data_IF_987982154849
#
_entry.id   IF_987982154849
#
_cell.length_a   1.000
_cell.length_b   1.000
_cell.length_c   1.000
_cell.angle_alpha   90.00
_cell.angle_beta   90.00
_cell.angle_gamma   90.00
#
_symmetry.space_group_name_H-M   'P 1'
#
loop_
_entity.id
_entity.type
_entity.pdbx_description
1 polymer ?
#
# COMPACT_ATOMS: atom_id res chain seq x y z
N UNK A 1 8.96 -3.32 13.35
CA UNK A 1 10.32 -2.78 12.27
C UNK A 1 9.87 -2.01 11.26
N UNK A 2 10.54 -1.07 10.69
CA UNK A 2 10.33 -0.29 9.64
C UNK A 2 11.14 -0.51 8.35
N UNK A 3 10.94 -0.13 7.33
CA UNK A 3 11.92 -0.01 6.32
C UNK A 3 11.47 1.17 5.16
N UNK A 4 12.53 2.08 5.17
CA UNK A 4 12.19 3.13 4.12
C UNK A 4 12.10 2.44 2.65
N UNK A 5 10.99 2.97 2.28
CA UNK A 5 10.58 2.81 0.41
C UNK A 5 10.91 3.93 -0.60
N UNK A 6 10.59 3.72 -1.78
CA UNK A 6 10.44 4.98 -2.72
C UNK A 6 9.82 4.83 -4.34
N UNK A 7 8.72 3.52 -3.64
CA UNK A 7 8.32 3.12 -5.00
C UNK A 7 6.85 3.93 -5.34
N UNK A 8 6.93 4.43 -6.64
CA UNK A 8 6.17 5.46 -7.53
C UNK A 8 5.48 4.53 -8.47
N UNK A 9 4.09 5.18 -8.59
CA UNK A 9 2.82 4.68 -9.47
C UNK A 9 2.79 5.95 -10.58
N UNK A 10 2.72 6.08 -11.16
CA UNK A 10 2.71 7.16 -12.37
C UNK A 10 3.50 8.41 -11.73
N UNK A 11 4.44 8.67 -10.80
CA UNK A 11 4.48 9.50 -10.43
C UNK A 11 3.64 10.59 -9.64
N UNK A 12 2.64 9.70 -9.34
CA UNK A 12 1.87 10.40 -8.43
C UNK A 12 1.57 9.68 -7.17
N UNK A 13 1.54 8.61 -6.92
CA UNK A 13 1.53 8.02 -5.49
C UNK A 13 2.42 7.42 -4.94
N UNK A 14 3.11 7.79 -4.12
CA UNK A 14 4.47 6.96 -3.35
C UNK A 14 4.58 6.48 -2.38
N UNK A 15 4.80 4.89 -2.51
CA UNK A 15 4.72 3.97 -1.14
C UNK A 15 6.23 4.34 -0.63
N UNK A 16 6.48 5.08 0.61
CA UNK A 16 7.10 5.38 1.41
C UNK A 16 8.37 4.33 2.34
N UNK A 17 7.03 3.52 3.08
CA UNK A 17 7.39 3.06 4.24
C UNK A 17 6.49 1.51 4.49
N UNK A 18 7.34 0.61 4.79
CA UNK A 18 6.65 -0.67 5.50
C UNK A 18 7.19 -0.74 6.44
N UNK A 19 5.97 -0.91 7.56
CA UNK A 19 6.24 -1.54 9.08
C UNK A 19 5.70 -2.56 9.23
N UNK A 20 6.40 -3.65 9.83
CA UNK A 20 5.68 -5.03 10.34
C UNK A 20 6.37 -5.66 11.46
N UNK A 21 5.02 -6.05 12.36
CA UNK A 21 5.13 -6.04 13.69
C UNK A 21 4.47 -7.24 13.41
N UNK A 22 4.37 -7.86 14.83
CA UNK A 22 3.62 -9.44 14.99
C UNK A 22 2.25 -9.35 14.91
N UNK A 23 1.90 -8.54 14.87
CA UNK A 23 0.02 -8.43 14.34
C UNK A 23 -0.22 -7.55 13.25
N UNK A 24 0.59 -6.96 12.54
CA UNK A 24 -0.38 -6.00 11.28
C UNK A 24 1.10 -5.41 10.23
N UNK A 25 0.75 -5.43 9.10
CA UNK A 25 1.86 -4.55 8.68
C UNK A 25 1.12 -3.39 7.81
N UNK A 26 2.09 -2.72 8.19
CA UNK A 26 1.53 -0.90 7.54
C UNK A 26 1.94 -0.19 6.57
N UNK A 27 1.65 0.21 5.53
CA UNK A 27 2.21 0.98 4.43
C UNK A 27 1.71 1.93 4.29
N UNK A 28 3.18 3.17 4.31
CA UNK A 28 2.75 4.31 4.54
C UNK A 28 3.16 5.00 2.93
N UNK A 29 2.08 5.64 3.05
CA UNK A 29 1.46 6.25 1.29
C UNK A 29 1.39 7.94 1.11
N UNK A 30 1.67 8.97 0.55
CA UNK A 30 1.45 10.06 -0.06
C UNK A 30 1.07 10.46 -1.65
N UNK A 31 0.95 10.98 -1.69
CA UNK A 31 0.07 11.52 -3.33
C UNK A 31 1.34 12.93 -3.59
N UNK A 32 1.71 12.94 -4.76
CA UNK A 32 2.47 14.28 -4.87
C UNK A 32 1.48 15.62 -5.45
N UNK A 33 0.65 15.17 -6.16
CA UNK A 33 -0.51 16.26 -6.83
C UNK A 33 -1.39 15.99 -5.77
N UNK A 34 -2.29 17.15 -6.26
CA UNK A 34 -3.97 17.17 -4.95
C UNK A 34 -4.65 16.67 -6.65
N UNK A 35 -4.74 15.37 -5.45
CA UNK A 35 -5.78 14.00 -5.78
C UNK A 35 -7.05 13.83 -4.65
N UNK A 36 -8.02 13.65 -5.57
CA UNK A 36 -9.03 12.74 -4.47
C UNK A 36 -8.88 11.50 -4.36
N UNK A 37 -8.36 11.20 -3.45
CA UNK A 37 -8.00 9.51 -3.28
C UNK A 37 -9.15 8.73 -2.43
N UNK A 38 -9.06 7.15 -2.46
CA UNK A 38 -10.31 6.86 -2.04
C UNK A 38 -9.64 5.05 -1.95
N UNK A 39 -9.59 4.30 -0.96
CA UNK A 39 -9.16 2.88 -0.80
C UNK A 39 -10.17 2.05 -0.60
N UNK A 40 -9.93 1.07 -2.11
CA UNK A 40 -10.81 -0.18 -2.36
C UNK A 40 -10.36 -1.38 -1.31
N UNK A 41 -11.84 -1.64 -0.32
CA UNK A 41 -11.34 -2.23 0.21
C UNK A 41 -11.63 -4.02 -0.56
N UNK A 42 -12.44 -3.86 -1.22
CA UNK A 42 -12.40 -5.67 -2.08
C UNK A 42 -11.67 -5.46 -3.27
N UNK A 43 -11.01 -6.19 -3.49
CA UNK A 43 -10.28 -6.50 -4.66
C UNK A 43 -8.49 -6.20 -4.72
N UNK A 44 -8.32 -5.58 -3.10
CA UNK A 44 -6.81 -5.10 -3.06
C UNK A 44 -6.08 -6.51 -2.66
N UNK A 45 -5.00 -6.69 -3.64
CA UNK A 45 -3.76 -7.59 -3.21
C UNK A 45 -2.90 -7.36 -2.38
N UNK A 46 -1.86 -7.95 -1.44
CA UNK A 46 -0.93 -8.00 -1.00
C UNK A 46 -0.74 -8.94 -0.66
N UNK A 47 1.01 -9.26 -1.56
CA UNK A 47 1.01 -10.44 -1.47
C UNK A 47 2.84 -10.43 -2.00
N UNK A 48 3.37 -11.71 -0.96
CA UNK A 48 4.93 -11.54 -1.27
C UNK A 48 5.18 -12.67 -2.26
N UNK A 49 6.71 -12.71 -2.69
CA UNK A 49 7.00 -13.37 -3.53
C UNK A 49 6.54 -14.84 -3.95
N UNK A 50 6.46 -15.46 -2.54
CA UNK A 50 5.57 -16.68 -2.78
C UNK A 50 4.24 -16.91 -3.08
N UNK A 51 3.39 -15.96 -3.23
CA UNK A 51 2.50 -15.41 -2.97
C UNK A 51 1.27 -15.64 -2.05
N UNK A 52 1.80 -15.41 -1.42
CA UNK A 52 1.11 -15.80 -0.11
C UNK A 52 0.17 -14.43 -0.01
N UNK A 53 -0.92 -14.30 0.28
CA UNK A 53 -2.12 -12.90 0.11
C UNK A 53 -2.34 -12.74 1.88
N UNK A 54 -1.93 -11.03 1.85
CA UNK A 54 -2.45 -10.88 3.36
C UNK A 54 -3.69 -10.31 3.11
N UNK A 55 -4.61 -10.41 4.06
CA UNK A 55 -5.73 -9.37 3.80
C UNK A 55 -5.91 -8.27 4.71
N UNK A 56 -6.61 -7.30 3.53
CA UNK A 56 -6.92 -5.86 4.24
C UNK A 56 -7.31 -6.10 5.19
N UNK A 57 -7.15 -4.90 6.71
CA UNK A 57 -7.93 -4.61 8.07
C UNK A 57 -8.25 -3.30 7.73
N UNK A 58 -7.48 -2.35 7.48
CA UNK A 58 -8.29 -0.80 7.47
C UNK A 58 -6.90 0.22 6.84
N UNK A 59 -8.05 1.57 6.32
CA UNK A 59 -6.75 2.47 6.07
C UNK A 59 -6.91 3.36 7.05
N UNK A 60 -5.73 4.59 7.47
CA UNK A 60 -5.75 5.39 7.90
C UNK A 60 -5.25 7.05 7.52
N UNK A 61 -6.49 7.94 7.68
CA UNK A 61 -5.85 9.04 7.14
C UNK A 61 -6.23 9.17 5.45
N UNK A 62 -7.10 8.66 5.48
CA UNK A 62 -7.78 7.70 3.67
C UNK A 62 -8.95 7.20 3.77
N UNK A 63 -10.48 8.07 3.20
CA UNK A 63 -11.61 6.95 3.24
C UNK A 63 -11.46 6.08 2.50
N UNK A 64 -12.67 4.86 2.60
CA UNK A 64 -12.65 3.73 1.54
C UNK A 64 -14.14 4.64 0.50
N UNK A 65 -13.74 4.12 -0.34
CA UNK A 65 -14.72 4.68 -1.35
C UNK A 65 -15.63 4.04 -1.20
N UNK A 66 -16.80 4.64 -1.75
CA UNK A 66 -16.96 5.60 -2.71
C UNK A 66 -16.38 7.31 -2.38
N UNK A 67 -16.77 7.17 -0.78
CA UNK A 67 -15.98 8.15 -0.35
C UNK A 67 -14.73 8.97 -0.78
N UNK A 68 -14.59 9.77 -0.93
CA UNK A 68 -12.98 10.61 -1.31
C UNK A 68 -12.59 11.46 -0.35
N UNK A 69 -10.98 11.42 0.10
CA UNK A 69 -10.64 12.55 0.51
C UNK A 69 -9.52 13.33 -0.22
N UNK A 70 -9.71 14.33 -0.54
CA UNK A 70 -8.75 15.52 -1.19
C UNK A 70 -7.30 15.40 -0.46
N UNK A 71 -6.05 15.15 -0.72
CA UNK A 71 -4.76 15.09 -0.83
C UNK A 71 -3.49 15.69 -0.99
N UNK A 72 -2.81 15.99 -0.93
CA UNK A 72 -1.26 16.09 -1.19
C UNK A 72 -0.17 16.07 0.02
N UNK A 73 0.66 15.23 -0.40
CA UNK A 73 2.13 15.31 0.54
C UNK A 73 1.32 14.95 1.95
N UNK A 74 0.22 14.45 2.02
CA UNK A 74 -0.37 14.00 3.99
C UNK A 74 -0.33 12.57 3.87
N UNK A 75 0.98 12.26 4.80
CA UNK A 75 0.54 10.85 4.35
C UNK A 75 -0.93 9.81 4.78
N UNK A 76 -0.89 8.91 4.10
CA UNK A 76 -2.10 8.00 4.55
C UNK A 76 -1.37 6.76 4.80
N UNK A 77 -2.52 5.86 5.33
CA UNK A 77 -1.68 4.49 5.81
C UNK A 77 -2.62 3.01 5.43
N UNK A 78 -2.10 2.39 4.76
CA UNK A 78 -3.09 1.27 4.26
C UNK A 78 -2.45 -0.42 5.72
N UNK A 79 -3.39 -1.10 5.96
CA UNK A 79 -3.29 -1.95 7.39
C UNK A 79 -3.87 -3.11 7.08
N UNK A 80 -2.65 -4.03 6.54
CA UNK A 80 -2.94 -5.40 6.31
C UNK A 80 -2.18 -6.45 7.42
N UNK A 81 -2.41 -7.76 7.88
CA UNK A 81 -2.43 -8.90 8.67
C UNK A 81 -1.05 -8.89 8.31
N UNK A 82 0.08 -9.46 9.52
CA UNK A 82 1.30 -9.44 9.64
C UNK A 82 2.00 -10.57 8.25
N UNK A 83 2.65 -9.39 7.70
CA UNK A 83 3.24 -10.41 6.65
C UNK A 83 5.01 -11.36 7.52
N UNK A 84 5.53 -12.24 6.51
CA UNK A 84 6.47 -12.69 6.80
C UNK A 84 7.54 -11.71 7.15
N UNK A 85 8.56 -11.63 7.96
CA UNK A 85 9.73 -10.37 7.93
C UNK A 85 11.11 -11.36 7.25
N UNK A 86 10.66 -12.69 6.94
CA UNK A 86 11.56 -13.28 5.57
C UNK A 86 11.24 -12.82 4.21
N UNK A 87 9.84 -12.10 3.63
CA UNK A 87 9.43 -11.64 2.87
C UNK A 87 10.53 -10.87 2.06
N UNK A 88 10.91 -11.03 0.87
CA UNK A 88 11.84 -10.67 -0.20
C UNK A 88 11.35 -9.60 -0.79
N UNK A 89 10.00 -9.69 -1.55
CA UNK A 89 9.62 -8.30 -1.96
C UNK A 89 8.07 -9.23 -2.05
N UNK A 90 7.07 -7.90 -2.59
CA UNK A 90 5.80 -7.81 -2.29
C UNK A 90 5.11 -6.66 -3.53
N UNK A 91 4.18 -7.21 -3.40
CA UNK A 91 3.35 -6.74 -4.66
C UNK A 91 1.90 -5.66 -3.72
N UNK A 92 1.53 -4.70 -4.19
CA UNK A 92 0.19 -4.06 -3.83
C UNK A 92 -0.38 -3.67 -4.88
N UNK A 93 -1.30 -4.43 -5.04
CA UNK A 93 -2.69 -3.89 -6.56
C UNK A 93 -4.02 -3.72 -6.19
N UNK A 94 -4.13 -2.81 -6.39
CA UNK A 94 -5.96 -2.36 -6.77
C UNK A 94 -6.71 -3.45 -8.44
N UNK A 95 -7.38 -3.80 -7.50
CA UNK A 95 -8.66 -4.34 -8.65
C UNK A 95 -8.86 -3.58 -9.43
N UNK A 96 -8.28 -3.79 -11.25
CA UNK A 96 -8.42 -2.88 -12.35
C UNK A 96 -9.99 -3.22 -12.69
N UNK A 97 -10.71 -4.29 -11.64
CA UNK A 97 -11.77 -3.91 -12.41
C UNK A 97 -13.35 -3.47 -11.37
N UNK A 98 -12.31 -2.77 -10.27
CA UNK A 98 -13.46 -2.70 -9.55
C UNK A 98 -14.01 -1.01 -9.92
N UNK A 99 -15.20 -1.05 -9.16
CA UNK A 99 -16.10 0.04 -9.86
C UNK A 99 -15.44 1.62 -10.25
N UNK A 100 -15.36 1.42 -9.02
CA UNK A 100 -14.35 3.14 -8.42
C UNK A 100 -12.88 3.24 -9.30
N UNK A 101 -12.02 1.87 -9.46
CA UNK A 101 -10.70 2.49 -10.08
C UNK A 101 -10.54 2.68 -11.54
N UNK A 102 -10.94 4.60 -11.54
CA UNK A 102 -10.11 5.01 -12.63
C UNK A 102 -8.44 4.67 -13.05
N UNK A 103 -8.00 4.33 -11.90
CA UNK A 103 -6.56 4.46 -12.45
C UNK A 103 -6.22 3.93 -11.26
N UNK A 104 -6.15 2.34 -11.29
CA UNK A 104 -5.78 1.93 -9.84
C UNK A 104 -4.22 1.80 -9.60
N UNK A 105 -3.86 1.61 -8.35
CA UNK A 105 -2.58 1.70 -8.04
C UNK A 105 -2.25 0.28 -8.21
N UNK A 106 -0.41 0.09 -8.92
CA UNK A 106 0.23 -1.21 -8.82
C UNK A 106 1.43 -0.94 -8.91
N UNK A 107 1.69 -1.50 -7.56
CA UNK A 107 3.53 -1.47 -6.90
C UNK A 107 3.65 -3.06 -6.94
N UNK A 108 4.35 -3.72 -8.28
CA UNK A 108 4.80 -5.05 -8.15
C UNK A 108 6.17 -5.10 -8.03
N UNK A 109 6.71 -6.18 -7.43
CA UNK A 109 8.33 -6.56 -7.03
C UNK A 109 8.57 -5.88 -6.40
N UNK A 110 8.05 -4.70 -5.29
CA UNK A 110 8.64 -3.96 -4.36
C UNK A 110 9.85 -4.61 -3.02
N UNK A 111 11.15 -4.78 -3.85
CA UNK A 111 12.10 -5.01 -3.31
C UNK A 111 12.30 -4.93 -1.70
N UNK A 112 12.37 -6.22 -0.93
CA UNK A 112 12.67 -5.65 0.33
C UNK A 112 13.86 -6.27 1.02
N UNK A 113 14.74 -6.71 0.22
CA UNK A 113 16.18 -7.23 0.52
C UNK A 113 17.40 -6.05 0.66
N UNK A 114 17.35 -5.05 0.30
CA UNK A 114 18.18 -3.95 0.82
C UNK A 114 17.38 -2.99 2.14
N UNK A 115 16.48 -3.08 2.36
CA UNK A 115 16.16 -3.00 4.02
C UNK A 115 17.00 -2.77 4.85
N UNK A 116 17.22 -1.64 5.33
CA UNK A 116 17.54 -2.07 6.33
C UNK A 116 16.24 -1.11 7.48
N UNK A 117 15.60 -2.16 8.42
CA UNK A 117 14.80 -2.79 9.65
C UNK A 117 15.25 -1.96 10.57
N UNK A 118 14.59 -1.33 11.06
CA UNK A 118 15.08 -0.19 12.36
C UNK A 118 13.84 -0.13 13.09
#
# INVERSE_FOLDING_TARGET
>A
MCCKLSAEFLGVVVLDQICVSETETKLKLHTKDWKRVCVLKEGMVFRDELGTNYPFIKSEGVDLCPKRTKMKDTPFYLVFTSMSSESKSFDLIEDKNAKFADKPWTFEGVDLRQCQWQ
#
